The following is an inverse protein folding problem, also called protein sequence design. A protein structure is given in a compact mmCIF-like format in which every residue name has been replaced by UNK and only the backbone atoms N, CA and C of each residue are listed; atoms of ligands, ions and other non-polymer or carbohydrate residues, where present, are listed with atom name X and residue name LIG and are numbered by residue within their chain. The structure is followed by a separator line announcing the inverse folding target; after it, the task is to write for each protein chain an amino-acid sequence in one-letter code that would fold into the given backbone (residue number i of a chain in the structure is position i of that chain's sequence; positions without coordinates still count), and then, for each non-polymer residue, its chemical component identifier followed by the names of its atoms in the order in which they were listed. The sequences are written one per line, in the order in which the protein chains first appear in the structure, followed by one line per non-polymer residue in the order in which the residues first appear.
data_IF_816158519185
#
_entry.id   IF_816158519185
#
_cell.length_a   1.000
_cell.length_b   1.000
_cell.length_c   1.000
_cell.angle_alpha   90.00
_cell.angle_beta   90.00
_cell.angle_gamma   90.00
#
_symmetry.space_group_name_H-M   'P 1'
#
loop_
_entity.id
_entity.type
_entity.pdbx_description
1 polymer ?
#
# COMPACT_ATOMS: atom_id res chain seq x y z
N UNK A 1 -23.84 4.41 24.10
CA UNK A 1 -25.28 3.21 24.20
C UNK A 1 -24.49 2.31 25.48
N UNK A 2 -25.07 1.48 26.56
CA UNK A 2 -24.52 0.59 26.94
C UNK A 2 -24.14 -0.78 26.40
N UNK A 3 -22.93 -1.53 26.31
CA UNK A 3 -22.71 -2.75 25.66
C UNK A 3 -24.04 -3.83 26.46
N UNK A 4 -24.18 -4.38 25.15
CA UNK A 4 -26.11 -5.61 25.73
C UNK A 4 -25.77 -6.65 25.58
N UNK A 5 -24.48 -7.01 25.34
CA UNK A 5 -24.22 -8.65 25.21
C UNK A 5 -22.55 -9.19 26.00
N UNK A 6 -22.40 -9.75 25.87
CA UNK A 6 -20.96 -10.16 26.56
C UNK A 6 -19.88 -9.38 25.41
N UNK A 7 -20.33 -10.07 24.00
CA UNK A 7 -19.44 -9.48 22.92
C UNK A 7 -19.05 -7.63 22.84
N UNK A 8 -20.62 -7.55 22.74
CA UNK A 8 -20.17 -5.52 22.64
C UNK A 8 -19.81 -5.27 24.17
N UNK A 9 -19.49 -5.91 25.20
CA UNK A 9 -18.75 -5.62 26.31
C UNK A 9 -17.24 -5.71 25.99
N UNK A 10 -16.90 -6.87 25.54
CA UNK A 10 -15.69 -6.84 25.30
C UNK A 10 -14.88 -6.25 24.23
N UNK A 11 -15.57 -5.70 22.98
CA UNK A 11 -15.68 -4.48 22.22
C UNK A 11 -15.01 -3.50 22.95
N UNK A 12 -16.09 -3.03 23.64
CA UNK A 12 -16.35 -1.38 24.15
C UNK A 12 -14.51 -1.45 25.21
N UNK A 13 -14.32 -2.89 25.92
CA UNK A 13 -13.39 -2.48 26.92
C UNK A 13 -12.36 -2.82 26.23
N UNK A 14 -11.72 -3.12 25.06
CA UNK A 14 -11.10 -2.84 23.35
C UNK A 14 -10.98 -1.32 23.75
N UNK A 15 -11.75 -0.74 23.14
CA UNK A 15 -11.96 0.24 22.47
C UNK A 15 -11.64 1.39 23.62
N UNK A 16 -11.97 1.08 24.83
CA UNK A 16 -11.79 2.14 25.91
C UNK A 16 -10.59 1.50 26.51
N UNK A 17 -9.76 0.58 26.29
CA UNK A 17 -8.17 0.33 26.23
C UNK A 17 -7.57 1.52 25.53
N UNK A 18 -7.42 1.09 23.94
CA UNK A 18 -7.28 1.79 22.60
C UNK A 18 -7.08 3.20 23.12
N UNK A 19 -8.79 4.06 23.03
CA UNK A 19 -8.60 5.19 23.44
C UNK A 19 -7.69 5.98 24.66
N UNK A 20 -8.08 5.10 25.52
CA UNK A 20 -6.99 5.69 27.32
C UNK A 20 -5.20 5.68 27.15
N UNK A 21 -4.90 4.54 26.50
CA UNK A 21 -3.59 4.14 26.61
C UNK A 21 -2.58 3.89 25.11
N UNK A 22 -3.20 3.90 23.61
CA UNK A 22 -2.67 3.90 22.41
C UNK A 22 -2.53 5.27 21.54
N UNK A 23 -3.90 5.49 21.57
CA UNK A 23 -3.83 6.77 20.48
C UNK A 23 -4.94 7.98 20.80
N UNK A 24 -5.45 7.97 22.09
CA UNK A 24 -5.91 9.17 22.90
C UNK A 24 -7.56 9.42 22.15
N UNK A 25 -7.78 8.81 21.26
CA UNK A 25 -8.62 8.94 19.72
C UNK A 25 -9.85 7.91 20.26
N UNK A 26 -11.21 8.99 20.97
CA UNK A 26 -12.66 7.81 21.15
C UNK A 26 -13.21 7.31 19.79
N UNK A 27 -13.80 6.17 19.65
CA UNK A 27 -14.59 5.60 19.06
C UNK A 27 -15.54 6.64 17.93
N UNK A 28 -15.88 7.53 18.42
CA UNK A 28 -16.72 8.82 18.19
C UNK A 28 -16.33 10.33 17.34
N UNK A 29 -15.19 10.04 17.76
CA UNK A 29 -13.98 11.64 17.50
C UNK A 29 -13.58 11.14 15.67
N UNK A 30 -14.20 10.53 15.02
CA UNK A 30 -14.23 10.76 13.87
C UNK A 30 -15.23 11.60 13.11
N UNK A 31 -15.39 12.30 11.61
CA UNK A 31 -15.51 12.96 10.96
C UNK A 31 -16.56 12.02 10.07
N UNK A 32 -15.79 11.16 9.64
CA UNK A 32 -16.36 9.99 9.02
C UNK A 32 -17.11 8.82 9.44
N UNK A 33 -18.18 8.45 8.63
CA UNK A 33 -19.59 7.49 9.46
C UNK A 33 -18.29 6.31 8.92
N UNK A 34 -18.44 4.83 10.19
CA UNK A 34 -17.93 4.01 9.93
C UNK A 34 -18.01 3.24 8.63
N UNK A 35 -19.55 3.82 8.45
CA UNK A 35 -20.42 2.59 7.28
C UNK A 35 -19.81 2.91 5.89
N UNK A 36 -19.67 4.33 5.81
CA UNK A 36 -18.44 4.90 4.39
C UNK A 36 -17.06 4.57 4.13
N UNK A 37 -16.68 4.03 5.13
CA UNK A 37 -15.03 3.75 5.32
C UNK A 37 -14.89 3.14 4.10
N UNK A 38 -15.48 2.11 4.07
CA UNK A 38 -15.03 0.89 2.94
C UNK A 38 -15.06 1.90 1.40
N UNK A 39 -16.33 2.44 1.08
CA UNK A 39 -16.47 2.90 0.14
C UNK A 39 -15.63 4.43 0.00
N UNK A 40 -15.17 5.18 0.85
CA UNK A 40 -14.56 5.96 0.94
C UNK A 40 -12.90 5.67 0.72
N UNK A 41 -12.19 4.61 0.80
CA UNK A 41 -11.51 3.56 0.75
C UNK A 41 -10.65 3.00 -0.39
N UNK A 42 -11.75 2.57 -0.90
CA UNK A 42 -11.55 2.01 -2.44
C UNK A 42 -11.65 2.94 -3.48
N UNK A 43 -12.38 3.78 -3.25
CA UNK A 43 -12.41 5.59 -4.12
C UNK A 43 -11.18 5.78 -4.06
N UNK A 44 -10.29 6.46 -2.99
CA UNK A 44 -8.87 6.87 -3.11
C UNK A 44 -7.72 5.78 -3.08
N UNK A 45 -8.00 4.54 -3.05
CA UNK A 45 -6.82 3.79 -3.22
C UNK A 45 -7.36 2.94 -4.91
N UNK A 46 -8.03 3.62 -5.69
CA UNK A 46 -8.54 3.07 -6.79
C UNK A 46 -6.85 2.87 -8.02
N UNK A 47 -5.92 3.22 -8.04
CA UNK A 47 -4.98 3.47 -8.98
C UNK A 47 -4.10 3.48 -8.24
N UNK A 48 -3.94 3.23 -6.73
CA UNK A 48 -3.08 3.55 -5.79
C UNK A 48 -2.26 2.02 -5.81
N UNK A 49 -0.97 1.03 -5.73
CA UNK A 49 -0.44 0.32 -5.53
C UNK A 49 -1.07 0.54 -3.97
N UNK A 50 -0.99 -0.43 -3.09
CA UNK A 50 -1.18 -0.30 -1.57
C UNK A 50 0.12 -0.97 -0.93
N UNK A 51 0.40 -0.56 -0.05
CA UNK A 51 1.35 -0.69 0.92
C UNK A 51 1.15 -0.87 2.18
N UNK A 52 1.50 -1.74 2.62
CA UNK A 52 1.05 -1.58 4.64
C UNK A 52 2.29 -2.73 5.15
N UNK A 53 2.47 -1.97 6.20
CA UNK A 53 3.67 -3.08 7.43
C UNK A 53 3.18 -3.70 8.05
N UNK A 54 3.01 -5.31 7.66
CA UNK A 54 2.26 -6.23 8.78
C UNK A 54 1.54 -7.04 8.32
N UNK A 55 1.50 -8.53 7.92
CA UNK A 55 0.96 -9.59 7.27
C UNK A 55 -0.63 -9.57 7.78
N UNK A 56 -1.09 -9.45 9.20
CA UNK A 56 -2.03 -9.50 9.45
C UNK A 56 -3.18 -8.09 8.81
N UNK A 57 -2.52 -6.75 8.84
CA UNK A 57 -2.50 -5.52 8.62
C UNK A 57 -3.18 -5.70 6.97
N UNK A 58 -2.17 -6.14 6.72
CA UNK A 58 -2.08 -6.42 4.64
C UNK A 58 -3.10 -7.65 4.59
N UNK A 59 -3.54 -8.56 5.10
CA UNK A 59 -5.05 -9.69 5.04
C UNK A 59 -6.09 -8.42 4.86
N UNK A 60 -6.38 -7.66 6.42
CA UNK A 60 -7.53 -6.96 6.86
C UNK A 60 -7.57 -6.33 5.65
N UNK A 61 -6.80 -5.59 5.50
CA UNK A 61 -7.02 -4.52 4.21
C UNK A 61 -7.16 -5.22 2.96
N UNK A 62 -6.38 -6.07 3.06
CA UNK A 62 -6.82 -6.64 1.39
C UNK A 62 -8.76 -7.85 1.04
N UNK A 63 -8.56 -7.67 2.24
CA UNK A 63 -10.35 -8.50 2.33
C UNK A 63 -11.13 -7.34 2.30
N UNK A 64 -11.19 -5.92 3.13
CA UNK A 64 -11.78 -4.75 2.92
C UNK A 64 -11.75 -4.24 1.63
N UNK A 65 -10.55 -4.10 0.93
CA UNK A 65 -10.46 -3.69 -0.35
C UNK A 65 -10.72 -5.13 -1.31
N UNK A 66 -11.61 -6.31 -1.34
CA UNK A 66 -11.30 -6.81 -2.04
C UNK A 66 -11.96 -6.38 -3.48
N UNK A 67 -11.41 -6.86 -4.37
CA UNK A 67 -10.30 -7.51 -4.49
C UNK A 67 -8.98 -7.72 -4.75
N UNK A 68 -8.67 -6.31 -4.35
CA UNK A 68 -7.04 -5.43 -4.10
C UNK A 68 -6.09 -6.46 -3.23
N UNK A 69 -4.72 -6.58 -3.85
CA UNK A 69 -3.82 -7.32 -2.98
C UNK A 69 -2.97 -5.99 -2.12
N UNK A 70 -2.23 -6.08 -0.90
CA UNK A 70 -1.69 -4.98 -0.63
C UNK A 70 -0.52 -5.83 -0.19
N UNK A 71 0.78 -5.29 -0.48
CA UNK A 71 2.09 -5.40 -0.05
C UNK A 71 2.45 -5.44 1.64
N UNK A 72 3.02 -6.14 2.04
CA UNK A 72 3.76 -6.13 3.47
C UNK A 72 5.05 -5.13 2.57
N UNK A 73 5.23 -4.47 3.27
CA UNK A 73 6.74 -3.65 3.13
C UNK A 73 8.13 -4.59 3.92
N UNK A 74 7.31 -5.49 5.01
CA UNK A 74 8.40 -6.26 5.50
C UNK A 74 8.56 -7.18 4.69
N UNK A 75 8.08 -7.64 3.28
CA UNK A 75 8.69 -8.49 2.55
C UNK A 75 9.60 -7.60 1.73
N UNK A 76 9.66 -6.55 1.55
CA UNK A 76 10.36 -5.56 1.20
C UNK A 76 11.88 -5.56 1.71
N UNK A 77 11.66 -6.08 3.12
CA UNK A 77 12.65 -5.69 4.54
C UNK A 77 12.77 -4.47 5.33
N UNK A 78 11.65 -3.66 4.83
CA UNK A 78 11.31 -2.70 6.02
C UNK A 78 11.26 -3.12 7.33
N UNK A 79 12.01 -2.07 8.22
CA UNK A 79 12.23 -2.61 9.69
C UNK A 79 10.87 -2.39 10.40
N UNK A 80 11.02 -2.54 12.02
CA UNK A 80 9.86 -2.40 12.26
C UNK A 80 9.67 -0.84 12.75
N UNK A 81 8.59 -0.38 13.07
CA UNK A 81 8.09 0.88 13.29
C UNK A 81 9.34 1.71 13.83
N UNK A 82 9.58 1.12 15.60
CA UNK A 82 10.13 1.11 16.45
C UNK A 82 11.84 1.85 15.77
N UNK A 83 12.67 1.26 14.87
CA UNK A 83 13.91 1.38 14.06
C UNK A 83 13.89 2.55 12.97
N UNK A 84 12.84 2.73 12.81
CA UNK A 84 12.38 4.26 11.73
C UNK A 84 12.68 5.05 12.88
N UNK A 85 13.35 6.73 12.32
CA UNK A 85 13.05 7.44 12.88
C UNK A 85 12.48 8.64 12.27
N UNK A 86 11.88 9.13 12.88
CA UNK A 86 11.37 10.72 12.02
C UNK A 86 12.62 11.57 12.69
N UNK A 87 13.37 12.12 11.65
CA UNK A 87 14.03 13.70 11.86
C UNK A 87 13.16 14.79 12.75
N UNK A 88 13.94 15.20 13.90
CA UNK A 88 13.24 16.07 15.24
C UNK A 88 12.64 17.44 14.39
N UNK A 89 12.88 17.20 13.39
CA UNK A 89 12.34 19.14 12.18
C UNK A 89 11.12 18.48 12.05
N UNK A 90 9.90 17.25 12.34
CA UNK A 90 8.71 16.53 12.06
C UNK A 90 8.03 16.70 13.44
N UNK A 91 8.45 16.62 15.10
CA UNK A 91 7.91 16.07 15.49
C UNK A 91 6.78 16.77 16.04
N UNK A 92 6.29 17.47 15.36
CA UNK A 92 4.76 18.04 15.79
C UNK A 92 4.14 17.22 14.59
N UNK A 93 2.78 16.56 14.97
CA UNK A 93 1.91 15.78 14.73
C UNK A 93 0.86 17.00 13.81
N UNK A 94 1.21 17.56 12.62
CA UNK A 94 0.33 17.79 11.84
C UNK A 94 -1.16 17.45 11.03
N UNK A 95 -1.69 16.02 12.48
CA UNK A 95 -2.86 15.35 12.28
C UNK A 95 -3.92 16.79 12.53
N UNK A 96 -5.21 16.04 12.31
CA UNK A 96 -6.32 16.76 12.37
C UNK A 96 -6.77 16.25 14.40
N UNK A 97 -5.90 15.44 14.32
CA UNK A 97 -6.16 14.73 15.80
C UNK A 97 -5.02 15.74 16.71
N UNK A 98 -4.53 16.99 16.33
CA UNK A 98 -3.34 17.68 16.95
C UNK A 98 -4.16 18.51 18.44
N UNK A 99 -5.48 18.50 18.94
CA UNK A 99 -6.16 18.67 20.11
C UNK A 99 -6.35 17.30 20.99
N UNK A 100 -6.30 16.17 20.66
CA UNK A 100 -6.63 15.12 20.52
C UNK A 100 -4.86 14.18 21.38
N UNK A 101 -4.16 14.35 20.83
CA UNK A 101 -2.95 13.94 20.65
C UNK A 101 -1.82 14.90 21.73
N UNK A 102 -2.78 14.70 22.93
CA UNK A 102 -2.06 16.34 23.99
C UNK A 102 -0.46 15.49 24.26
N UNK A 103 -0.12 14.95 24.69
CA UNK A 103 0.94 13.61 24.68
C UNK A 103 1.81 13.09 23.80
N UNK A 104 2.68 12.90 23.90
CA UNK A 104 4.06 12.48 23.13
C UNK A 104 4.01 10.87 22.71
N UNK A 105 3.13 10.53 23.84
CA UNK A 105 3.34 8.61 23.88
C UNK A 105 2.18 8.31 23.03
N UNK A 106 1.19 8.81 22.70
CA UNK A 106 0.18 7.82 21.80
C UNK A 106 0.84 8.18 20.44
N UNK A 107 -0.02 7.13 19.53
CA UNK A 107 1.01 6.10 18.65
C UNK A 107 -0.02 6.91 17.80
N UNK A 108 -0.14 7.61 17.05
CA UNK A 108 -0.41 8.46 15.64
C UNK A 108 -0.08 7.56 14.51
N UNK A 109 -1.39 6.77 13.72
CA UNK A 109 -1.31 6.08 12.79
C UNK A 109 -0.81 7.33 11.33
N UNK A 110 -1.04 8.58 11.60
CA UNK A 110 -0.59 9.36 10.48
C UNK A 110 0.98 9.53 10.32
N UNK A 111 1.17 9.62 11.60
CA UNK A 111 3.34 9.75 11.76
C UNK A 111 3.47 8.20 11.83
N UNK A 112 3.08 7.33 11.81
CA UNK A 112 3.57 5.79 11.48
C UNK A 112 3.22 6.06 9.63
N UNK A 113 2.68 6.03 8.63
CA UNK A 113 2.43 6.24 7.37
C UNK A 113 3.39 6.94 7.03
N UNK A 114 3.61 8.11 7.49
CA UNK A 114 4.83 9.20 6.91
C UNK A 114 5.82 8.55 7.31
N UNK A 115 6.49 7.77 7.90
CA UNK A 115 7.70 7.00 8.87
C UNK A 115 7.65 6.37 7.44
N UNK A 116 6.66 4.76 7.35
CA UNK A 116 6.91 4.17 5.98
C UNK A 116 6.75 4.70 4.91
N UNK A 117 6.44 5.96 4.41
CA UNK A 117 6.06 6.32 3.14
C UNK A 117 7.47 6.70 3.06
N UNK A 118 8.31 7.60 3.75
CA UNK A 118 9.30 8.01 3.68
C UNK A 118 10.65 6.46 3.58
N UNK A 119 10.51 5.99 4.72
CA UNK A 119 11.41 4.64 4.28
C UNK A 119 11.24 4.33 2.92
N UNK A 120 9.82 3.71 2.66
CA UNK A 120 9.70 3.33 1.12
C UNK A 120 10.23 4.14 -0.08
N UNK A 121 10.45 5.16 0.09
CA UNK A 121 10.64 6.26 -0.75
C UNK A 121 12.16 5.94 -1.02
N UNK A 122 12.96 6.22 0.26
CA UNK A 122 14.58 6.02 0.46
C UNK A 122 15.11 4.89 0.38
N UNK A 123 14.39 3.45 0.52
CA UNK A 123 14.98 2.33 0.71
C UNK A 123 14.13 1.26 -0.40
N UNK A 124 12.82 1.43 0.08
CA UNK A 124 12.14 0.55 -0.01
C UNK A 124 11.90 0.27 -1.94
N UNK A 125 11.33 1.52 -2.74
CA UNK A 125 10.94 1.65 -3.95
C UNK A 125 12.46 0.91 -5.02
N UNK A 126 14.10 1.30 -4.13
CA UNK A 126 14.77 0.64 -5.14
C UNK A 126 14.28 -1.61 -5.01
N UNK A 127 13.90 -1.73 -4.26
CA UNK A 127 13.43 -3.54 -3.87
C UNK A 127 12.46 -4.05 -4.77
N UNK A 128 11.82 -3.09 -5.41
CA UNK A 128 11.02 -3.31 -6.64
C UNK A 128 11.25 -3.85 -7.65
N UNK A 129 12.87 -3.39 -7.95
CA UNK A 129 13.89 -3.85 -9.15
C UNK A 129 14.25 -4.92 -8.72
N UNK A 130 13.86 -5.69 -7.80
CA UNK A 130 14.24 -7.26 -7.78
C UNK A 130 13.56 -8.16 -8.70
N UNK A 131 13.78 -9.16 -9.67
CA UNK A 131 13.27 -9.71 -10.46
C UNK A 131 11.94 -10.77 -9.83
N UNK A 132 12.82 -11.11 -8.36
CA UNK A 132 12.02 -12.43 -7.73
C UNK A 132 10.72 -11.50 -7.19
N UNK A 133 10.84 -10.32 -6.60
CA UNK A 133 9.92 -9.43 -6.00
C UNK A 133 8.50 -9.77 -6.91
N UNK A 134 9.12 -9.02 -8.46
CA UNK A 134 8.05 -9.00 -9.25
C UNK A 134 7.43 -9.94 -9.72
N UNK A 135 8.30 -11.13 -10.19
CA UNK A 135 7.26 -12.18 -10.25
C UNK A 135 6.68 -13.10 -9.00
N UNK A 136 6.82 -12.66 -7.67
CA UNK A 136 5.99 -12.97 -6.56
C UNK A 136 4.56 -12.45 -6.73
N UNK A 137 4.82 -10.82 -7.79
CA UNK A 137 3.44 -9.75 -7.20
C UNK A 137 2.56 -10.45 -8.29
N UNK A 138 3.09 -11.52 -9.28
CA UNK A 138 2.44 -11.65 -10.17
C UNK A 138 1.29 -13.07 -9.51
N UNK A 139 1.79 -13.58 -8.32
CA UNK A 139 0.83 -15.26 -7.84
C UNK A 139 -0.98 -14.89 -8.11
N UNK A 140 -1.40 -13.29 -7.80
CA UNK A 140 -2.99 -13.27 -8.05
C UNK A 140 -3.01 -12.46 -9.07
N UNK A 141 -2.14 -12.41 -10.49
CA UNK A 141 -2.36 -12.20 -11.53
C UNK A 141 -3.87 -12.39 -12.45
N UNK A 142 -4.78 -12.01 -12.67
CA UNK A 142 -5.70 -12.16 -13.64
C UNK A 142 -5.13 -13.23 -14.75
N UNK A 143 -5.52 -14.87 -14.97
CA UNK A 143 -5.23 -15.77 -16.03
C UNK A 143 -5.96 -15.34 -17.06
N UNK A 144 -7.20 -14.17 -17.30
CA UNK A 144 -8.24 -14.53 -18.44
C UNK A 144 -6.87 -13.32 -19.45
N UNK A 145 -6.05 -12.57 -18.62
CA UNK A 145 -5.65 -11.73 -19.41
C UNK A 145 -4.47 -11.93 -20.43
N UNK A 146 -3.82 -13.78 -20.36
CA UNK A 146 -3.65 -14.21 -21.41
C UNK A 146 -1.80 -13.70 -22.03
N UNK A 147 -1.19 -12.93 -21.09
CA UNK A 147 -0.09 -12.20 -21.12
C UNK A 147 1.33 -12.39 -20.59
N UNK A 148 2.17 -12.84 -20.92
CA UNK A 148 3.55 -13.37 -20.86
C UNK A 148 4.11 -12.70 -19.57
N UNK A 149 3.67 -13.18 -18.31
CA UNK A 149 4.24 -12.79 -17.18
C UNK A 149 5.65 -12.69 -17.41
N UNK A 150 6.60 -13.53 -17.68
CA UNK A 150 8.15 -13.47 -17.47
C UNK A 150 8.52 -11.56 -18.86
N UNK A 151 7.66 -12.12 -19.94
CA UNK A 151 7.86 -10.79 -20.28
C UNK A 151 7.83 -9.26 -19.83
N UNK A 152 7.00 -9.31 -19.34
CA UNK A 152 5.80 -8.68 -18.33
C UNK A 152 7.53 -8.00 -16.99
N UNK A 153 7.79 -8.94 -16.37
CA UNK A 153 8.93 -9.09 -15.44
C UNK A 153 10.34 -8.10 -15.96
N UNK A 154 10.72 -9.04 -17.35
CA UNK A 154 11.80 -8.37 -17.97
C UNK A 154 11.86 -7.06 -18.35
N UNK A 155 10.30 -6.81 -18.54
CA UNK A 155 10.32 -5.08 -19.01
C UNK A 155 10.04 -4.18 -18.05
N UNK A 156 10.27 -4.78 -16.52
CA UNK A 156 10.42 -4.56 -15.30
C UNK A 156 9.12 -3.83 -14.76
N UNK A 157 8.04 -5.09 -15.07
CA UNK A 157 6.78 -4.77 -14.70
C UNK A 157 6.63 -5.41 -13.52
N UNK A 158 5.89 -5.07 -12.56
CA UNK A 158 5.07 -5.56 -10.95
C UNK A 158 3.79 -5.55 -11.35
N UNK A 159 2.72 -6.74 -10.83
CA UNK A 159 1.65 -6.27 -10.26
C UNK A 159 1.34 -5.74 -9.95
N UNK A 160 0.27 -4.54 -9.91
CA UNK A 160 -0.32 -3.12 -8.80
C UNK A 160 -1.07 -4.17 -7.79
N UNK A 161 -1.99 -5.37 -8.22
CA UNK A 161 -3.10 -6.02 -7.13
C UNK A 161 -4.20 -5.25 -7.46
N UNK A 162 -4.35 -4.97 -8.54
CA UNK A 162 -5.92 -4.49 -9.06
C UNK A 162 -6.18 -5.00 -10.56
N UNK A 163 -7.14 -5.55 -10.73
CA UNK A 163 -7.41 -6.32 -12.28
C UNK A 163 -6.26 -6.90 -12.77
N UNK A 164 -5.90 -6.36 -14.26
CA UNK A 164 -5.03 -6.47 -14.64
C UNK A 164 -3.91 -5.72 -14.81
N UNK A 165 -3.93 -4.49 -14.38
CA UNK A 165 -3.09 -3.41 -14.51
C UNK A 165 -1.86 -3.85 -13.70
N UNK A 166 -0.44 -3.43 -14.15
CA UNK A 166 0.92 -3.30 -13.80
C UNK A 166 1.51 -2.27 -13.56
N UNK A 167 2.88 -1.86 -12.76
CA UNK A 167 3.52 -0.67 -12.61
C UNK A 167 4.85 -1.19 -12.82
N UNK A 168 5.71 -0.08 -14.24
CA UNK A 168 6.61 0.08 -13.72
C UNK A 168 7.29 0.46 -13.05
N UNK A 169 8.28 -0.74 -12.25
CA UNK A 169 9.55 -0.08 -10.87
C UNK A 169 10.37 0.69 -11.16
N UNK A 170 10.67 1.07 -12.34
CA UNK A 170 11.88 2.25 -12.93
C UNK A 170 10.75 3.34 -13.33
N UNK A 171 10.25 3.65 -14.27
CA UNK A 171 9.08 4.67 -14.33
C UNK A 171 8.31 5.04 -13.76
N UNK A 172 7.62 4.18 -12.95
CA UNK A 172 6.03 4.20 -11.80
C UNK A 172 4.83 4.29 -13.26
N UNK A 173 5.15 4.27 -14.42
CA UNK A 173 3.87 4.16 -15.30
C UNK A 173 2.95 3.29 -14.73
N UNK A 174 1.68 3.08 -15.06
CA UNK A 174 0.34 2.19 -14.43
C UNK A 174 -0.10 1.46 -16.37
N UNK A 175 -0.34 0.56 -16.54
CA UNK A 175 -0.61 0.18 -17.65
C UNK A 175 -1.59 -1.41 -17.29
N UNK A 176 -2.83 -1.33 -17.84
CA UNK A 176 -3.70 -2.73 -17.91
C UNK A 176 -4.65 -2.34 -18.97
N UNK A 177 -5.56 -3.40 -19.04
CA UNK A 177 -6.83 -3.61 -20.01
C UNK A 177 -6.50 -4.29 -20.97
N UNK A 178 -5.21 -5.18 -21.09
CA UNK A 178 -4.24 -5.87 -21.93
C UNK A 178 -5.10 -6.57 -23.43
N UNK A 179 -4.64 -6.83 -24.14
CA UNK A 179 -4.91 -7.55 -25.06
C UNK A 179 -3.76 -8.58 -25.65
N UNK A 180 -4.10 -9.86 -25.88
CA UNK A 180 -3.10 -11.00 -26.45
C UNK A 180 -2.62 -10.91 -27.39
N UNK A 181 -2.85 -9.75 -27.92
CA UNK A 181 -1.73 -9.72 -29.33
C UNK A 181 -0.93 -8.09 -29.61
N UNK A 182 -0.91 -7.81 -27.91
CA UNK A 182 -0.11 -6.61 -28.09
C UNK A 182 1.02 -6.84 -27.61
N UNK A 183 2.16 -5.74 -28.11
CA UNK A 183 3.42 -5.73 -28.21
C UNK A 183 3.83 -5.09 -26.66
N UNK A 184 4.55 -5.66 -25.48
CA UNK A 184 4.16 -5.24 -24.21
C UNK A 184 5.67 -4.08 -24.28
N UNK A 185 6.87 -3.92 -25.15
CA UNK A 185 7.40 -3.05 -24.69
C UNK A 185 7.14 -1.88 -25.91
N UNK A 186 6.79 -2.02 -27.14
CA UNK A 186 5.57 -0.92 -27.44
C UNK A 186 4.70 -0.25 -26.84
N UNK A 187 3.88 -0.51 -25.78
CA UNK A 187 3.01 -0.23 -24.78
C UNK A 187 3.58 0.48 -23.58
N UNK A 188 4.87 0.06 -23.32
CA UNK A 188 5.34 0.37 -21.73
C UNK A 188 6.08 1.55 -22.71
N UNK A 189 6.54 1.64 -23.90
CA UNK A 189 7.55 3.12 -24.72
C UNK A 189 6.41 3.74 -24.83
N UNK A 190 5.12 3.47 -25.42
CA UNK A 190 3.96 4.39 -25.92
C UNK A 190 3.43 5.39 -24.77
N UNK A 191 2.95 4.83 -23.50
CA UNK A 191 2.70 4.68 -21.94
C UNK A 191 4.03 5.79 -21.52
N UNK A 192 5.14 5.65 -21.79
CA UNK A 192 6.33 6.39 -21.33
C UNK A 192 7.72 6.04 -22.07
N UNK A 193 7.68 7.29 -22.63
CA UNK A 193 8.82 7.16 -23.98
C UNK A 193 10.11 7.42 -22.95
N UNK A 194 9.93 7.87 -22.26
CA UNK A 194 11.24 8.70 -21.17
C UNK A 194 11.89 7.24 -20.22
N UNK A 195 11.21 6.11 -20.34
CA UNK A 195 11.91 4.90 -19.37
C UNK A 195 12.70 4.42 -19.52
N UNK A 196 13.98 4.44 -18.97
CA UNK A 196 15.21 3.52 -18.88
C UNK A 196 15.19 2.66 -19.53
N UNK A 197 14.19 1.47 -18.64
CA UNK A 197 14.18 0.34 -19.16
C UNK A 197 14.18 -0.37 -20.84
N UNK A 198 13.20 0.70 -21.29
CA UNK A 198 12.59 0.83 -22.63
C UNK A 198 13.72 1.39 -23.39
N UNK A 199 14.32 2.48 -22.90
CA UNK A 199 15.52 3.08 -23.47
C UNK A 199 16.86 2.13 -24.05
N UNK A 200 17.05 1.62 -23.04
CA UNK A 200 18.57 1.04 -23.19
C UNK A 200 18.44 -0.49 -23.09
N UNK A 201 17.50 -0.88 -23.74
CA UNK A 201 17.42 -1.70 -24.41
C UNK A 201 18.79 -2.23 -25.73
N UNK A 202 19.84 -2.54 -25.57
CA UNK A 202 20.37 -3.08 -26.57
C UNK A 202 20.12 -4.32 -26.95
N UNK A 203 19.43 -4.43 -27.90
CA UNK A 203 19.22 -5.53 -28.57
C UNK A 203 20.17 -7.04 -28.35
N UNK A 204 19.92 -7.89 -27.64
CA UNK A 204 20.49 -9.28 -27.85
C UNK A 204 19.76 -9.93 -29.02
N UNK A 205 20.37 -9.49 -30.26
CA UNK A 205 19.94 -10.44 -31.32
C UNK A 205 20.16 -11.67 -31.60
#
# INVERSE_FOLDING_TARGET
MAPTSVNEMNVYKKDRWLTENYHGIGWNDGETDHQDVKYILRLYTKRSVIFDKGREKCLFLSELLSPRVVYDLADLGCPSLKKLKCDDEFDYCWCWCFPKHRVSHYQCSKKNCIMLARWFMTCGKAKLGSSSFRFKSFENFPYTSKIDVYEMVELGFFYSGYGDTVVCHACGVDIGEWSPEVDLRMEHRRANPMCPITKNSTFAA
#
